data_IF_779123165342
#
_entry.id   IF_779123165342
#
_cell.length_a   1.000
_cell.length_b   1.000
_cell.length_c   1.000
_cell.angle_alpha   90.00
_cell.angle_beta   90.00
_cell.angle_gamma   90.00
#
_symmetry.space_group_name_H-M   'P 1'
#
loop_
_entity.id
_entity.type
_entity.pdbx_description
1 polymer ?
#
# COMPACT_ATOMS: atom_id res chain seq x y z
N UNK A 1 -30.93 6.40 1.56
CA UNK A 1 -30.26 4.92 1.13
C UNK A 1 -29.05 3.99 1.82
N UNK A 2 -29.09 2.88 1.49
CA UNK A 2 -28.23 2.38 1.96
C UNK A 2 -26.82 2.66 2.11
N UNK A 3 -26.99 3.14 1.02
CA UNK A 3 -25.35 3.88 0.60
C UNK A 3 -25.02 5.17 2.04
N UNK A 4 -25.73 6.00 1.31
CA UNK A 4 -26.03 6.84 2.65
C UNK A 4 -26.08 6.50 3.76
N UNK A 5 -26.44 5.70 4.58
CA UNK A 5 -26.33 5.38 5.66
C UNK A 5 -25.44 4.57 6.47
N UNK A 6 -24.54 3.93 5.29
CA UNK A 6 -23.02 3.38 5.17
C UNK A 6 -22.13 4.67 5.34
N UNK A 7 -22.42 5.54 4.61
CA UNK A 7 -21.22 6.68 4.25
C UNK A 7 -21.46 7.20 5.85
N UNK A 8 -22.84 7.41 6.27
CA UNK A 8 -22.61 8.73 7.46
C UNK A 8 -22.38 7.64 8.78
N UNK A 9 -22.13 6.49 8.72
CA UNK A 9 -21.89 5.62 9.82
C UNK A 9 -20.32 5.33 9.70
N UNK A 10 -19.82 5.45 8.44
CA UNK A 10 -18.20 4.43 8.79
C UNK A 10 -17.47 5.68 7.88
N UNK A 11 -17.91 6.36 7.19
CA UNK A 11 -17.25 7.39 6.42
C UNK A 11 -16.53 8.61 7.22
N UNK A 12 -17.99 9.12 7.55
CA UNK A 12 -18.26 11.04 7.37
C UNK A 12 -18.54 11.28 9.25
N UNK A 13 -18.98 9.60 10.14
CA UNK A 13 -19.21 9.89 11.24
C UNK A 13 -20.51 11.54 11.59
N UNK A 14 -21.22 10.81 10.78
CA UNK A 14 -22.95 12.01 10.69
C UNK A 14 -22.67 12.70 9.84
N UNK A 15 -21.44 13.57 9.22
CA UNK A 15 -21.58 14.44 8.82
C UNK A 15 -21.81 14.06 7.07
N UNK A 16 -22.80 15.02 6.61
CA UNK A 16 -23.52 15.72 4.93
C UNK A 16 -22.69 16.08 4.30
N UNK A 17 -21.32 15.64 4.10
CA UNK A 17 -20.45 16.12 3.38
C UNK A 17 -19.96 15.71 1.81
N UNK A 18 -21.41 15.33 1.09
CA UNK A 18 -21.59 14.26 0.32
C UNK A 18 -22.17 15.31 -1.10
N UNK A 19 -21.72 14.99 -2.57
CA UNK A 19 -22.28 15.90 -3.74
C UNK A 19 -23.22 14.66 -4.61
N UNK A 20 -24.45 15.18 -4.37
CA UNK A 20 -25.30 14.45 -5.17
C UNK A 20 -25.56 14.81 -6.35
N UNK A 21 -24.92 13.34 -7.54
CA UNK A 21 -24.66 13.24 -8.76
C UNK A 21 -26.16 13.37 -9.76
N UNK A 22 -26.48 13.53 -10.63
CA UNK A 22 -27.82 13.06 -11.37
C UNK A 22 -27.59 12.02 -12.53
N UNK A 23 -25.97 12.00 -13.01
CA UNK A 23 -25.71 11.46 -14.31
C UNK A 23 -24.41 10.99 -13.78
N UNK A 24 -23.90 9.54 -13.96
CA UNK A 24 -22.49 8.87 -14.17
C UNK A 24 -21.50 9.56 -14.50
N UNK A 25 -21.26 10.27 -15.96
CA UNK A 25 -20.51 11.25 -16.80
C UNK A 25 -20.08 12.50 -15.78
N UNK A 26 -21.21 12.89 -15.52
CA UNK A 26 -20.71 14.37 -13.70
C UNK A 26 -19.66 13.27 -12.78
N UNK A 27 -20.28 12.82 -12.51
CA UNK A 27 -19.42 11.97 -10.76
C UNK A 27 -18.20 11.56 -11.50
N UNK A 28 -17.82 11.12 -13.05
CA UNK A 28 -16.43 11.29 -13.22
C UNK A 28 -15.66 12.15 -13.80
N UNK A 29 -16.41 13.39 -14.10
CA UNK A 29 -15.93 14.32 -14.37
C UNK A 29 -15.65 14.74 -13.04
N UNK A 30 -16.27 14.96 -12.01
CA UNK A 30 -16.08 15.35 -10.32
C UNK A 30 -14.60 14.75 -10.17
N UNK A 31 -14.38 13.49 -10.59
CA UNK A 31 -13.26 12.85 -9.84
C UNK A 31 -12.06 13.20 -10.39
N UNK A 32 -12.06 12.75 -11.40
CA UNK A 32 -11.29 13.29 -12.78
C UNK A 32 -10.34 14.43 -12.29
N UNK A 33 -11.43 16.08 -12.02
CA UNK A 33 -11.06 17.48 -11.68
C UNK A 33 -10.90 17.48 -10.30
N UNK A 34 -10.94 16.68 -9.63
CA UNK A 34 -10.87 16.94 -8.37
C UNK A 34 -11.25 17.57 -7.07
N UNK A 35 -12.91 17.51 -7.71
CA UNK A 35 -14.53 17.98 -7.17
C UNK A 35 -14.46 17.09 -5.94
N UNK A 36 -14.86 15.92 -6.58
CA UNK A 36 -14.34 14.65 -5.21
C UNK A 36 -13.38 13.28 -5.03
N UNK A 37 -12.86 12.89 -4.37
CA UNK A 37 -12.14 12.23 -3.84
C UNK A 37 -12.27 11.07 -4.47
N UNK A 38 -14.00 10.12 -3.84
CA UNK A 38 -14.28 9.26 -4.00
C UNK A 38 -15.78 9.35 -4.08
N UNK A 39 -16.07 7.77 -5.40
CA UNK A 39 -17.66 8.08 -5.59
C UNK A 39 -18.20 6.38 -4.97
N UNK A 40 -19.35 6.25 -4.99
CA UNK A 40 -19.75 4.84 -4.50
C UNK A 40 -20.77 4.11 -5.97
N UNK A 41 -19.95 3.14 -6.47
CA UNK A 41 -20.77 2.68 -7.57
C UNK A 41 -21.01 0.48 -7.24
N UNK A 42 -21.31 0.24 -8.28
CA UNK A 42 -21.66 -1.22 -8.42
C UNK A 42 -20.26 -1.29 -8.78
N UNK A 43 -20.08 -3.08 -8.43
CA UNK A 43 -18.29 -3.28 -8.33
C UNK A 43 -18.29 -3.83 -9.83
N UNK A 44 -18.91 -3.96 -10.90
CA UNK A 44 -19.51 -4.32 -11.93
C UNK A 44 -19.00 -3.56 -13.33
N UNK A 45 -19.75 -2.63 -12.59
CA UNK A 45 -19.82 -1.61 -13.55
C UNK A 45 -18.68 -0.38 -13.26
N UNK A 46 -17.99 -0.65 -12.14
CA UNK A 46 -16.82 0.48 -11.98
C UNK A 46 -15.74 -0.63 -12.38
N UNK A 47 -15.50 -1.89 -12.20
CA UNK A 47 -14.52 -2.71 -12.58
C UNK A 47 -14.54 -2.72 -14.21
N UNK A 48 -15.61 -2.59 -15.33
CA UNK A 48 -15.35 -2.19 -16.41
C UNK A 48 -15.25 -0.93 -16.85
N UNK A 49 -15.14 0.20 -16.19
CA UNK A 49 -15.71 1.96 -16.91
C UNK A 49 -14.10 1.85 -16.45
N UNK A 50 -13.59 1.77 -15.15
CA UNK A 50 -12.05 1.87 -14.88
C UNK A 50 -11.04 0.69 -15.32
N UNK A 51 -11.06 -0.30 -15.93
CA UNK A 51 -10.46 -0.58 -17.14
C UNK A 51 -10.32 -0.71 -18.28
N UNK A 52 -11.84 -0.18 -18.99
CA UNK A 52 -12.12 0.35 -20.40
C UNK A 52 -12.10 1.57 -20.60
N UNK A 53 -12.16 2.74 -19.54
CA UNK A 53 -12.78 3.92 -20.52
C UNK A 53 -11.41 5.09 -19.01
N UNK A 54 -12.06 5.06 -17.75
CA UNK A 54 -11.30 5.78 -16.67
C UNK A 54 -10.04 5.49 -16.41
N UNK A 55 -8.81 4.65 -17.25
CA UNK A 55 -7.73 4.23 -16.45
C UNK A 55 -6.47 4.36 -15.19
N UNK A 56 -7.04 6.05 -15.16
CA UNK A 56 -6.46 7.09 -14.23
C UNK A 56 -6.73 6.62 -12.82
N UNK A 57 -8.47 5.86 -12.95
CA UNK A 57 -9.29 6.04 -11.71
C UNK A 57 -8.89 4.42 -11.54
N UNK A 58 -8.67 4.42 -9.99
CA UNK A 58 -9.09 3.37 -9.27
C UNK A 58 -9.61 2.68 -8.14
N UNK A 59 -10.56 1.35 -8.03
CA UNK A 59 -11.32 0.85 -7.35
C UNK A 59 -10.69 0.60 -5.97
N UNK A 60 -11.44 1.37 -4.87
CA UNK A 60 -11.06 1.33 -3.57
C UNK A 60 -11.97 0.39 -2.71
N UNK A 61 -11.16 -0.36 -2.01
CA UNK A 61 -12.10 -1.12 -0.92
C UNK A 61 -12.93 -2.37 -1.16
N UNK A 62 -13.27 -2.29 -0.03
CA UNK A 62 -14.42 -4.09 -0.15
C UNK A 62 -15.42 -3.57 -0.35
N UNK A 63 -16.39 -4.43 -0.91
CA UNK A 63 -18.28 -4.38 -1.51
C UNK A 63 -19.01 -4.30 0.16
N UNK A 64 -19.28 -3.03 0.55
CA UNK A 64 -20.21 -2.87 2.02
C UNK A 64 -21.61 -3.56 1.67
N UNK A 65 -22.30 -3.94 0.46
CA UNK A 65 -23.41 -4.35 0.40
C UNK A 65 -22.77 -5.41 -1.00
N UNK A 66 -24.22 -6.05 -0.87
CA UNK A 66 -24.24 -7.67 -1.45
C UNK A 66 -25.44 -7.70 -2.51
N UNK A 67 -25.37 -6.79 -3.66
CA UNK A 67 -26.35 -6.56 -4.45
C UNK A 67 -26.24 -8.36 -5.39
N UNK A 68 -27.55 -8.31 -6.15
CA UNK A 68 -27.52 -9.37 -7.31
C UNK A 68 -28.22 -9.06 -7.60
N UNK A 69 -27.72 -9.44 -9.30
CA UNK A 69 -28.57 -9.05 -10.76
C UNK A 69 -29.51 -10.54 -10.90
N UNK A 70 -30.91 -10.27 -11.18
CA UNK A 70 -31.96 -10.95 -11.80
C UNK A 70 -32.06 -10.55 -13.25
N UNK A 71 -32.95 -11.87 -13.57
CA UNK A 71 -33.90 -11.86 -14.78
C UNK A 71 -35.48 -11.82 -14.33
N UNK A 72 -35.91 -10.83 -14.50
CA UNK A 72 -37.45 -10.47 -14.02
C UNK A 72 -38.53 -11.46 -15.79
N UNK A 73 -38.88 -11.97 -15.21
CA UNK A 73 -40.17 -12.60 -15.82
C UNK A 73 -41.58 -12.63 -16.00
N UNK A 74 -42.37 -12.34 -16.87
CA UNK A 74 -44.15 -12.71 -16.50
C UNK A 74 -44.33 -13.90 -15.35
N UNK A 75 -45.29 -13.55 -14.52
CA UNK A 75 -46.04 -14.77 -14.08
C UNK A 75 -46.50 -16.16 -14.54
N UNK A 76 -45.90 -17.50 -14.17
CA UNK A 76 -46.29 -18.67 -15.13
C UNK A 76 -45.35 -18.26 -16.75
N UNK A 77 -44.47 -17.61 -16.86
CA UNK A 77 -43.72 -18.01 -17.71
C UNK A 77 -43.40 -19.45 -18.47
N UNK A 78 -43.54 -20.13 -19.36
CA UNK A 78 -43.98 -21.55 -19.68
C UNK A 78 -42.36 -21.88 -19.77
N UNK A 79 -41.37 -21.00 -20.03
CA UNK A 79 -39.64 -21.60 -20.40
C UNK A 79 -39.26 -21.19 -19.15
N UNK A 80 -39.61 -20.89 -17.96
CA UNK A 80 -38.92 -20.51 -16.40
C UNK A 80 -37.89 -21.63 -16.13
N UNK A 81 -38.52 -22.82 -16.29
CA UNK A 81 -37.78 -23.78 -15.72
C UNK A 81 -36.74 -24.19 -16.83
N UNK A 82 -36.87 -23.87 -17.92
CA UNK A 82 -35.56 -24.55 -19.06
C UNK A 82 -34.79 -23.29 -18.77
N UNK A 83 -35.10 -22.40 -18.97
CA UNK A 83 -34.01 -20.72 -18.59
C UNK A 83 -33.03 -21.40 -17.05
N UNK A 84 -33.53 -21.55 -16.36
CA UNK A 84 -32.87 -21.71 -15.39
C UNK A 84 -32.20 -22.93 -15.07
N UNK A 85 -32.45 -23.99 -15.72
CA UNK A 85 -31.79 -25.03 -15.73
C UNK A 85 -30.41 -25.03 -17.25
N UNK A 86 -30.68 -23.70 -17.88
CA UNK A 86 -29.48 -23.68 -18.78
C UNK A 86 -28.54 -22.39 -18.33
N UNK A 87 -28.98 -21.81 -17.20
CA UNK A 87 -28.23 -21.08 -16.39
C UNK A 87 -27.29 -21.42 -15.82
N UNK A 88 -27.64 -22.75 -15.03
CA UNK A 88 -27.17 -23.43 -14.52
C UNK A 88 -26.34 -24.00 -14.85
N UNK A 89 -26.11 -24.65 -16.24
CA UNK A 89 -25.63 -25.43 -17.13
C UNK A 89 -24.28 -24.25 -17.95
N UNK A 90 -24.97 -23.35 -17.93
CA UNK A 90 -23.20 -22.45 -18.09
C UNK A 90 -22.89 -21.68 -17.11
N UNK A 91 -23.14 -21.68 -15.66
CA UNK A 91 -22.68 -21.75 -15.00
C UNK A 91 -21.55 -22.84 -14.35
N UNK A 92 -21.88 -24.40 -14.57
CA UNK A 92 -21.13 -25.35 -14.21
C UNK A 92 -19.86 -25.73 -15.14
N UNK A 93 -20.79 -24.90 -16.55
CA UNK A 93 -19.48 -25.33 -18.01
C UNK A 93 -18.53 -23.88 -17.36
N UNK A 94 -18.53 -23.08 -16.62
CA UNK A 94 -17.49 -21.88 -16.89
C UNK A 94 -17.42 -20.90 -17.79
N UNK A 95 -18.60 -20.91 -18.98
CA UNK A 95 -19.14 -19.95 -19.55
C UNK A 95 -19.81 -18.88 -19.55
N UNK A 96 -19.89 -18.59 -18.06
CA UNK A 96 -20.78 -17.41 -17.39
C UNK A 96 -19.07 -16.77 -17.00
N UNK A 97 -18.14 -17.50 -16.44
CA UNK A 97 -16.64 -17.32 -15.52
C UNK A 97 -15.78 -16.37 -17.03
N UNK A 98 -16.06 -16.96 -18.23
CA UNK A 98 -15.38 -16.64 -19.40
C UNK A 98 -16.39 -15.38 -19.39
N UNK A 99 -17.17 -14.81 -19.90
CA UNK A 99 -17.90 -13.84 -20.39
C UNK A 99 -17.98 -12.98 -19.43
N UNK A 100 -17.21 -12.81 -18.17
CA UNK A 100 -16.61 -12.34 -17.29
C UNK A 100 -15.69 -11.73 -17.50
N UNK A 101 -14.63 -12.56 -17.64
CA UNK A 101 -13.03 -12.22 -17.70
C UNK A 101 -13.29 -11.36 -19.39
N UNK A 102 -14.10 -12.04 -19.97
CA UNK A 102 -13.79 -10.98 -21.55
C UNK A 102 -14.23 -9.54 -21.48
N UNK A 103 -15.75 -9.50 -20.74
CA UNK A 103 -16.07 -8.24 -20.77
C UNK A 103 -15.60 -7.12 -19.40
N UNK A 104 -15.28 -7.51 -18.35
CA UNK A 104 -14.71 -6.84 -17.17
C UNK A 104 -13.36 -6.68 -16.87
N UNK A 105 -12.53 -7.75 -17.15
CA UNK A 105 -11.30 -8.44 -16.72
C UNK A 105 -10.07 -7.98 -18.15
N UNK A 106 -10.56 -7.86 -19.15
CA UNK A 106 -9.76 -7.48 -20.15
C UNK A 106 -9.51 -5.68 -19.91
N UNK A 107 -8.51 -5.45 -20.00
CA UNK A 107 -8.16 -4.31 -19.63
C UNK A 107 -7.60 -3.62 -21.10
N UNK A 108 -8.66 -3.04 -21.70
CA UNK A 108 -8.39 -1.76 -22.65
C UNK A 108 -7.57 -0.84 -22.55
N UNK A 109 -6.95 -0.22 -21.18
CA UNK A 109 -5.98 0.40 -20.96
C UNK A 109 -4.56 -0.29 -21.50
N UNK A 110 -4.36 0.17 -22.77
CA UNK A 110 -2.81 0.42 -23.05
C UNK A 110 -1.94 0.69 -21.92
N UNK A 111 -1.12 0.14 -21.48
CA UNK A 111 -0.62 -0.03 -20.37
C UNK A 111 0.15 1.04 -20.09
N UNK A 112 -0.29 2.35 -19.71
CA UNK A 112 -0.16 3.50 -19.65
C UNK A 112 1.02 3.62 -19.00
N UNK A 113 2.74 2.94 -19.45
CA UNK A 113 3.59 3.17 -18.20
C UNK A 113 3.21 2.55 -16.87
N UNK A 114 3.19 1.13 -16.54
CA UNK A 114 4.14 1.01 -15.49
C UNK A 114 5.21 1.57 -15.50
N UNK A 115 5.61 2.59 -14.95
CA UNK A 115 6.22 3.28 -14.51
C UNK A 115 6.22 2.36 -12.93
N UNK A 116 7.19 1.11 -13.17
CA UNK A 116 7.58 0.15 -11.99
C UNK A 116 7.50 1.43 -10.84
N UNK A 117 6.51 1.30 -9.90
CA UNK A 117 6.86 2.36 -8.68
C UNK A 117 7.99 2.23 -8.17
N UNK A 118 8.74 3.13 -8.91
CA UNK A 118 10.31 3.63 -8.85
C UNK A 118 10.42 4.07 -6.99
N UNK A 119 11.12 2.54 -6.65
CA UNK A 119 10.93 2.51 -4.94
C UNK A 119 10.85 4.00 -4.21
N UNK A 120 9.63 4.60 -3.82
CA UNK A 120 9.69 6.06 -3.85
C UNK A 120 10.85 6.42 -2.69
N UNK A 121 12.05 7.29 -3.21
CA UNK A 121 13.02 7.43 -2.04
C UNK A 121 12.74 8.06 -0.75
N UNK A 122 11.74 8.18 -0.43
CA UNK A 122 11.11 8.23 0.85
C UNK A 122 10.46 6.85 1.78
N UNK A 123 10.31 5.85 0.77
CA UNK A 123 10.65 4.24 1.33
C UNK A 123 12.43 3.78 1.88
N UNK A 124 13.08 4.12 1.53
CA UNK A 124 14.54 4.07 1.87
C UNK A 124 15.20 5.44 2.88
N UNK A 125 14.55 5.97 3.17
CA UNK A 125 14.78 6.54 4.14
C UNK A 125 15.45 5.95 5.75
N UNK A 126 14.44 5.09 5.58
CA UNK A 126 14.67 4.35 7.01
C UNK A 126 15.98 3.46 6.64
N UNK A 127 16.17 2.76 5.61
CA UNK A 127 17.52 1.96 5.44
C UNK A 127 18.68 3.25 5.82
N UNK A 128 18.31 4.12 4.92
CA UNK A 128 20.04 5.02 4.77
C UNK A 128 20.08 5.59 6.39
N UNK A 129 19.39 5.81 7.09
CA UNK A 129 19.33 6.10 9.11
C UNK A 129 20.00 5.16 9.62
N UNK A 130 19.62 3.99 8.99
CA UNK A 130 20.25 2.71 9.95
C UNK A 130 21.49 2.77 9.58
N UNK A 131 21.84 2.78 8.28
CA UNK A 131 23.40 2.55 8.19
C UNK A 131 24.30 3.92 8.41
N UNK A 132 23.43 5.11 8.82
CA UNK A 132 23.85 6.02 9.13
C UNK A 132 24.07 6.09 10.47
N UNK A 133 24.02 5.41 11.28
CA UNK A 133 23.93 5.58 13.00
C UNK A 133 25.03 4.71 13.18
N UNK A 134 25.22 3.01 12.40
CA UNK A 134 25.93 2.23 12.40
C UNK A 134 27.46 3.05 12.00
N UNK A 135 27.50 3.43 11.19
CA UNK A 135 28.84 4.32 10.62
C UNK A 135 29.42 5.49 11.87
N UNK A 136 28.20 6.38 12.10
CA UNK A 136 28.90 7.03 13.64
C UNK A 136 29.30 6.31 14.69
N UNK A 137 28.56 5.24 15.13
CA UNK A 137 29.24 4.32 16.26
C UNK A 137 30.21 4.07 15.83
N UNK A 138 30.56 3.27 14.82
CA UNK A 138 31.84 2.67 14.31
C UNK A 138 32.74 3.83 14.64
N UNK A 139 33.31 4.96 13.92
CA UNK A 139 33.73 6.04 13.68
C UNK A 139 34.09 6.78 15.53
N UNK A 140 33.34 6.73 16.05
CA UNK A 140 33.50 7.06 17.39
C UNK A 140 34.09 5.63 18.35
N UNK A 141 33.66 4.45 18.30
CA UNK A 141 34.77 3.60 18.85
C UNK A 141 36.01 3.43 18.54
N UNK A 142 36.42 4.09 17.36
CA UNK A 142 37.72 3.76 16.88
C UNK A 142 38.18 5.25 17.34
N UNK A 143 37.98 6.49 17.43
CA UNK A 143 38.40 7.47 17.74
C UNK A 143 38.77 7.57 19.05
N UNK A 144 38.20 7.06 19.97
CA UNK A 144 38.02 6.51 21.10
C UNK A 144 38.83 6.04 21.68
N UNK A 145 38.84 4.28 21.06
CA UNK A 145 40.37 3.24 21.16
C UNK A 145 41.52 4.14 20.87
N UNK A 146 41.81 4.93 20.02
CA UNK A 146 43.20 5.61 19.23
C UNK A 146 43.02 6.77 20.69
N UNK A 147 42.30 7.45 20.99
CA UNK A 147 42.23 8.44 21.74
C UNK A 147 42.86 7.60 23.22
N UNK A 148 42.30 6.91 23.60
CA UNK A 148 42.87 5.82 25.17
C UNK A 148 44.35 5.30 24.83
N UNK A 149 44.21 4.68 23.73
CA UNK A 149 45.57 4.22 23.37
C UNK A 149 46.93 5.34 23.28
N UNK A 150 46.65 6.52 22.74
CA UNK A 150 47.61 7.84 23.35
C UNK A 150 47.63 8.33 24.57
N UNK A 151 46.53 7.69 25.09
CA UNK A 151 46.63 8.42 26.98
C UNK A 151 47.35 7.27 27.56
N UNK A 152 47.36 5.86 27.05
CA UNK A 152 48.37 4.87 27.93
C UNK A 152 49.17 5.37 27.84
N UNK A 153 50.05 5.47 26.54
CA UNK A 153 51.26 5.67 25.86
C UNK A 153 51.81 6.91 26.72
N UNK A 154 51.34 7.74 27.67
CA UNK A 154 51.73 8.97 27.98
C UNK A 154 51.75 8.31 29.61
N UNK A 155 51.45 7.73 30.26
CA UNK A 155 51.39 6.58 31.25
C UNK A 155 52.39 5.91 31.75
N UNK A 156 52.95 5.14 30.26
CA UNK A 156 54.21 4.18 30.34
C UNK A 156 55.48 5.27 30.57
N UNK A 157 55.54 6.59 30.43
CA UNK A 157 56.81 7.74 30.03
C UNK A 157 57.20 8.09 31.23
N UNK A 158 56.09 7.85 32.19
CA UNK A 158 55.88 8.52 33.77
C UNK A 158 56.51 7.00 34.72
N UNK A 159 56.66 6.32 34.22
CA UNK A 159 57.12 4.70 35.80
C UNK A 159 58.45 4.37 34.95
N UNK A 160 59.00 5.54 33.65
CA UNK A 160 60.45 5.28 33.74
C UNK A 160 61.16 5.99 34.06
N UNK A 161 61.04 6.86 35.14
CA UNK A 161 61.92 7.69 35.90
C UNK A 161 61.82 7.67 37.61
N UNK A 162 61.94 6.51 37.89
CA UNK A 162 62.07 6.19 39.50
C UNK A 162 64.06 5.43 39.53
N UNK A 163 64.48 5.88 40.57
CA UNK A 163 65.88 5.27 40.61
C UNK A 163 66.00 4.24 41.24
N UNK A 164 66.87 3.51 40.67
CA UNK A 164 67.44 2.03 41.01
C UNK A 164 68.17 2.36 42.98
N UNK A 165 67.73 1.62 43.58
CA UNK A 165 68.36 1.03 45.21
C UNK A 165 69.52 1.07 45.21
N UNK A 166 70.26 1.60 46.05
CA UNK A 166 71.67 1.79 46.47
C UNK A 166 72.00 0.43 46.59
N UNK A 167 73.10 0.09 46.20
CA UNK A 167 73.93 -0.97 46.77
C UNK A 167 74.78 -0.47 47.93
N UNK A 168 74.54 -1.58 49.29
CA UNK A 168 75.29 -1.20 50.40
C UNK A 168 76.19 -2.22 50.32
N UNK A 169 77.81 -2.02 50.38
CA UNK A 169 78.64 -2.69 50.25
C UNK A 169 79.23 -3.25 51.84
N UNK A 170 79.62 -4.26 52.35
CA UNK A 170 80.67 -4.49 53.26
C UNK A 170 81.11 -5.82 53.21
N UNK A 171 82.66 -5.96 52.94
CA UNK A 171 84.14 -6.32 53.17
C UNK A 171 84.14 -6.08 54.59
N UNK A 172 84.74 -7.88 54.94
CA UNK A 172 85.93 -7.11 55.43
C UNK A 172 87.41 -8.37 54.56
#
# INVERSE_FOLDING_TARGET
>A
TAMEEYYLREISGGNRNYYPFQSLEEVYDGLLNNKIDASFHDTGAAEYITNNIYCNLTLIGEGFEKGVFGIIAPKQWLYGQDLDVNILSLRETGNLDNLRRKWFQLKKCSGSTSTSTAIEIESLIGLFLIFGIICVLSLLLFAWKKSKRARNTSEDFSNDNIPLPIVSNNWP
#
